data_IF_498193918329
#
_entry.id   IF_498193918329
#
_cell.length_a   1.000
_cell.length_b   1.000
_cell.length_c   1.000
_cell.angle_alpha   90.00
_cell.angle_beta   90.00
_cell.angle_gamma   90.00
#
_symmetry.space_group_name_H-M   'P 1'
#
loop_
_entity.id
_entity.type
_entity.pdbx_description
1 polymer ?
#
# COMPACT_ATOMS: atom_id res chain seq x y z
N UNK A 1 25.42 10.01 6.26
CA UNK A 1 24.25 11.36 7.07
C UNK A 1 22.93 10.75 6.23
N UNK A 2 23.48 11.14 4.76
CA UNK A 2 21.83 11.29 3.69
C UNK A 2 21.31 10.15 3.60
N UNK A 3 21.86 8.73 3.71
CA UNK A 3 20.93 7.52 3.80
C UNK A 3 19.99 6.94 4.40
N UNK A 4 20.14 7.20 5.92
CA UNK A 4 19.52 7.29 6.93
C UNK A 4 18.56 8.39 7.18
N UNK A 5 19.21 9.61 6.84
CA UNK A 5 17.97 11.00 7.04
C UNK A 5 16.85 10.51 6.44
N UNK A 6 17.02 10.46 5.42
CA UNK A 6 15.58 9.94 4.07
C UNK A 6 14.84 8.94 4.85
N UNK A 7 14.98 8.42 5.40
CA UNK A 7 14.18 7.07 5.87
C UNK A 7 13.60 7.69 7.11
N UNK A 8 14.00 8.40 8.01
CA UNK A 8 13.04 8.82 9.30
C UNK A 8 11.89 10.00 8.63
N UNK A 9 12.21 10.53 6.95
CA UNK A 9 10.70 11.14 7.11
C UNK A 9 9.83 11.01 6.43
N UNK A 10 9.64 9.47 5.43
CA UNK A 10 8.91 9.05 4.72
C UNK A 10 7.80 7.91 5.75
N UNK A 11 8.45 7.33 7.33
CA UNK A 11 7.70 7.53 8.39
C UNK A 11 6.62 7.62 8.66
N UNK A 12 6.78 9.25 8.92
CA UNK A 12 6.04 10.03 10.07
C UNK A 12 4.41 10.29 9.09
N UNK A 13 4.44 9.66 8.09
CA UNK A 13 3.22 10.12 7.02
C UNK A 13 1.93 9.23 7.62
N UNK A 14 2.33 8.02 8.09
CA UNK A 14 1.72 7.07 8.17
C UNK A 14 0.90 6.82 9.83
N UNK A 15 1.09 8.05 10.52
CA UNK A 15 0.14 7.72 11.67
C UNK A 15 0.50 9.31 12.54
N UNK A 16 -0.30 10.05 12.50
CA UNK A 16 -0.14 11.34 12.86
C UNK A 16 -2.44 11.95 12.81
N UNK A 17 -3.12 11.58 12.55
CA UNK A 17 -3.95 12.62 13.09
C UNK A 17 -4.85 11.81 14.50
N UNK A 18 -4.16 12.57 15.61
CA UNK A 18 -4.23 11.92 17.49
C UNK A 18 -3.13 10.72 17.56
N UNK A 19 -2.22 11.51 17.91
CA UNK A 19 -1.23 11.51 19.09
C UNK A 19 0.14 11.52 19.03
N UNK A 20 0.51 12.91 18.71
CA UNK A 20 1.62 13.58 18.78
C UNK A 20 1.57 14.34 19.97
N UNK A 21 2.14 13.60 20.97
CA UNK A 21 2.90 14.17 22.27
C UNK A 21 2.82 12.72 23.61
N UNK A 22 3.91 12.36 23.14
CA UNK A 22 5.06 11.50 25.15
C UNK A 22 5.27 10.44 24.16
N UNK A 23 6.86 10.54 23.83
CA UNK A 23 7.73 9.42 23.49
C UNK A 23 8.63 10.08 23.58
N UNK A 24 9.88 11.31 23.51
CA UNK A 24 10.79 11.41 23.81
C UNK A 24 11.28 10.91 24.96
N UNK A 25 11.38 9.56 24.90
CA UNK A 25 12.34 8.88 25.90
C UNK A 25 13.63 8.85 25.31
N UNK A 26 14.46 9.49 25.70
CA UNK A 26 16.14 9.40 25.06
C UNK A 26 16.89 8.19 25.31
N UNK A 27 16.95 7.71 23.50
CA UNK A 27 17.44 6.40 23.42
C UNK A 27 19.05 6.31 23.84
N UNK A 28 18.90 5.32 24.33
CA UNK A 28 20.36 5.11 24.92
C UNK A 28 21.73 5.71 23.97
N UNK A 29 22.55 5.64 24.36
CA UNK A 29 24.04 6.76 23.35
C UNK A 29 24.13 5.66 22.26
N UNK A 30 24.47 4.15 22.61
CA UNK A 30 24.78 3.37 21.80
C UNK A 30 24.42 2.85 20.34
N UNK A 31 22.81 3.37 20.10
CA UNK A 31 21.89 3.06 18.97
C UNK A 31 22.15 3.33 18.25
N UNK A 32 22.96 4.81 17.94
CA UNK A 32 23.48 5.58 17.21
C UNK A 32 24.89 5.25 16.17
N UNK A 33 25.40 4.20 17.03
CA UNK A 33 26.87 4.09 16.72
C UNK A 33 27.39 3.45 15.14
N UNK A 34 26.06 1.93 15.17
CA UNK A 34 26.12 1.15 13.73
C UNK A 34 25.26 1.80 12.87
N UNK A 35 24.52 2.20 12.64
CA UNK A 35 24.62 3.47 11.23
C UNK A 35 24.99 4.40 10.98
N UNK A 36 25.97 4.80 12.11
CA UNK A 36 27.21 6.17 11.57
C UNK A 36 28.52 5.58 11.23
N UNK A 37 28.31 4.46 11.10
CA UNK A 37 29.69 3.59 10.77
C UNK A 37 30.09 4.11 9.43
N UNK A 38 31.22 3.93 8.99
CA UNK A 38 31.66 4.80 7.76
C UNK A 38 31.16 3.96 6.51
N UNK A 39 31.41 2.26 7.08
CA UNK A 39 31.25 1.06 6.21
C UNK A 39 29.83 0.39 5.74
N UNK A 40 28.53 1.46 7.07
CA UNK A 40 27.62 1.37 6.66
C UNK A 40 27.01 2.23 5.48
N UNK A 41 27.44 3.59 5.65
CA UNK A 41 27.29 4.73 5.00
C UNK A 41 27.99 3.89 3.51
N UNK A 42 28.86 3.61 3.43
CA UNK A 42 29.48 3.08 2.05
C UNK A 42 28.94 2.19 0.96
N UNK A 43 28.28 1.45 2.32
CA UNK A 43 27.91 0.08 2.03
C UNK A 43 26.10 0.59 1.26
N UNK A 44 25.24 1.42 2.14
CA UNK A 44 24.08 1.90 1.62
C UNK A 44 24.12 2.72 0.49
N UNK A 45 25.72 3.48 -0.10
CA UNK A 45 25.75 3.91 -1.06
C UNK A 45 25.55 3.26 -2.40
N UNK A 46 26.45 1.82 -2.17
CA UNK A 46 26.40 0.93 -3.19
C UNK A 46 25.12 0.30 -3.60
N UNK A 47 24.20 0.09 -2.34
CA UNK A 47 22.93 -0.41 -2.51
C UNK A 47 22.12 0.89 -3.42
N UNK A 48 22.21 2.16 -2.90
CA UNK A 48 21.57 2.80 -3.95
C UNK A 48 21.70 3.25 -5.03
N UNK A 49 23.40 3.09 -6.12
CA UNK A 49 24.08 2.85 -6.86
C UNK A 49 23.30 1.62 -7.90
N UNK A 50 23.04 0.44 -6.94
CA UNK A 50 22.62 -0.75 -7.56
C UNK A 50 20.66 -0.58 -8.25
N UNK A 51 20.23 -0.08 -7.08
CA UNK A 51 18.80 0.67 -7.02
C UNK A 51 18.80 1.44 -8.60
N UNK A 52 19.51 2.40 -8.49
CA UNK A 52 19.47 3.44 -9.78
C UNK A 52 19.76 2.96 -11.09
N UNK A 53 21.28 2.25 -11.26
CA UNK A 53 21.29 0.98 -12.42
C UNK A 53 20.14 0.09 -12.85
N UNK A 54 19.34 -0.34 -11.96
CA UNK A 54 18.31 -0.98 -11.63
C UNK A 54 17.16 0.04 -12.68
N UNK A 55 16.73 0.61 -12.00
CA UNK A 55 15.39 1.32 -12.39
C UNK A 55 15.80 2.11 -13.62
N UNK A 56 17.40 2.68 -14.12
CA UNK A 56 17.72 3.04 -15.49
C UNK A 56 17.70 1.81 -16.62
N UNK A 57 17.74 0.44 -16.03
CA UNK A 57 17.50 -0.36 -17.09
C UNK A 57 16.44 -0.48 -17.35
N UNK A 58 15.67 -0.62 -16.11
CA UNK A 58 14.10 -0.58 -16.55
C UNK A 58 13.52 0.20 -16.99
N UNK A 59 13.88 1.90 -17.38
CA UNK A 59 13.57 2.54 -17.66
C UNK A 59 13.52 2.77 -19.49
N UNK A 60 14.86 1.96 -19.57
CA UNK A 60 15.88 1.55 -21.24
C UNK A 60 14.36 1.11 -22.07
N UNK A 61 13.94 -0.21 -21.20
CA UNK A 61 13.44 -0.48 -22.13
C UNK A 61 11.91 -0.17 -22.95
N UNK A 62 11.63 0.99 -22.49
CA UNK A 62 10.52 1.79 -23.10
C UNK A 62 9.45 1.35 -22.39
N UNK A 63 8.96 0.15 -21.95
CA UNK A 63 8.02 0.02 -21.46
C UNK A 63 7.21 0.75 -20.64
N UNK A 64 5.74 0.89 -20.95
CA UNK A 64 4.88 2.25 -19.98
C UNK A 64 4.76 1.56 -18.40
N UNK A 65 4.79 0.41 -18.14
CA UNK A 65 4.68 -0.36 -17.05
C UNK A 65 6.14 -0.15 -15.80
N UNK A 66 7.50 -0.02 -16.95
CA UNK A 66 8.95 0.09 -16.35
C UNK A 66 8.88 1.54 -16.38
N UNK A 67 8.68 2.22 -17.21
CA UNK A 67 8.60 3.72 -17.27
C UNK A 67 7.96 4.14 -15.69
N UNK A 68 7.00 3.07 -15.62
CA UNK A 68 6.07 3.90 -14.50
C UNK A 68 6.72 3.67 -12.71
N UNK A 69 7.21 2.48 -13.07
CA UNK A 69 8.06 2.02 -11.71
C UNK A 69 9.24 2.56 -11.58
N UNK A 70 10.05 2.34 -12.68
CA UNK A 70 11.22 3.45 -12.55
C UNK A 70 10.96 4.81 -11.99
N UNK A 71 9.91 5.60 -12.42
CA UNK A 71 9.93 6.98 -11.94
C UNK A 71 9.50 6.96 -10.31
N UNK A 72 8.34 6.31 -10.24
CA UNK A 72 7.89 5.82 -8.82
C UNK A 72 9.61 5.63 -7.83
N UNK A 73 10.16 4.11 -8.00
CA UNK A 73 10.95 4.14 -7.05
C UNK A 73 12.42 5.10 -7.17
N UNK A 74 12.22 5.93 -7.85
CA UNK A 74 13.69 6.86 -7.86
C UNK A 74 13.64 7.30 -6.93
N UNK A 75 14.57 7.20 -6.01
CA UNK A 75 15.15 8.38 -4.67
C UNK A 75 16.26 9.10 -5.39
N UNK A 76 16.52 10.96 -5.69
CA UNK A 76 17.47 11.52 -5.77
C UNK A 76 17.79 12.04 -3.98
N UNK A 77 19.01 11.41 -4.10
CA UNK A 77 19.74 11.33 -2.67
C UNK A 77 20.43 12.66 -2.85
N UNK A 78 20.38 13.88 -3.67
CA UNK A 78 21.43 14.91 -3.56
C UNK A 78 20.67 16.41 -3.52
N UNK A 79 18.75 16.48 -3.66
CA UNK A 79 18.41 17.27 -4.32
C UNK A 79 16.59 17.33 -3.40
N UNK A 80 16.61 17.50 -2.09
CA UNK A 80 15.44 17.64 -1.56
C UNK A 80 14.85 19.08 -1.72
N UNK A 81 15.68 20.01 -1.89
CA UNK A 81 15.73 21.30 -2.07
C UNK A 81 14.77 21.97 -3.46
N UNK A 82 15.41 20.97 -4.64
CA UNK A 82 14.51 21.10 -5.58
C UNK A 82 13.42 20.19 -6.05
N UNK A 83 13.14 19.40 -5.25
CA UNK A 83 11.66 18.67 -5.70
C UNK A 83 10.52 19.15 -4.82
N UNK A 84 10.89 20.13 -3.76
CA UNK A 84 9.33 21.10 -3.57
C UNK A 84 9.27 22.12 -4.18
N UNK A 85 9.65 22.65 -5.19
CA UNK A 85 9.24 23.43 -6.67
C UNK A 85 8.71 23.22 -7.09
N UNK A 86 8.69 21.89 -7.92
CA UNK A 86 8.76 21.19 -8.99
C UNK A 86 7.36 19.89 -8.39
N UNK A 87 7.05 20.07 -7.94
CA UNK A 87 5.68 19.60 -7.64
C UNK A 87 6.61 17.77 -7.16
N UNK A 88 7.26 17.50 -6.35
CA UNK A 88 7.53 16.42 -5.81
C UNK A 88 8.48 15.65 -6.71
N UNK A 89 8.74 15.91 -7.50
CA UNK A 89 9.77 14.79 -8.49
C UNK A 89 10.87 15.45 -8.86
N UNK A 90 11.74 14.55 -8.97
CA UNK A 90 13.33 15.13 -9.88
C UNK A 90 13.08 14.75 -11.17
N UNK A 91 14.03 15.86 -11.78
CA UNK A 91 13.95 15.76 -13.99
C UNK A 91 13.58 14.64 -14.13
N UNK A 92 14.05 13.62 -13.46
CA UNK A 92 14.33 12.23 -14.53
C UNK A 92 13.28 11.49 -14.12
N UNK A 93 12.78 11.64 -13.00
CA UNK A 93 11.32 10.67 -12.15
C UNK A 93 10.51 11.43 -13.47
N UNK A 94 10.47 12.82 -13.63
CA UNK A 94 9.17 13.42 -14.59
C UNK A 94 9.27 12.85 -15.76
N UNK A 95 10.82 12.94 -16.25
CA UNK A 95 10.54 12.33 -18.43
C UNK A 95 10.31 11.23 -17.91
N UNK A 96 10.46 9.94 -17.07
CA UNK A 96 9.72 8.48 -17.15
C UNK A 96 8.08 8.19 -16.57
N UNK A 97 7.77 9.10 -15.58
CA UNK A 97 6.52 9.70 -15.72
C UNK A 97 5.68 9.74 -16.89
N UNK A 98 5.95 11.05 -17.43
CA UNK A 98 5.03 11.60 -18.38
C UNK A 98 5.46 10.22 -19.41
N UNK A 99 6.53 10.36 -19.81
CA UNK A 99 6.79 9.25 -20.91
C UNK A 99 5.66 7.72 -20.65
N UNK A 100 5.55 6.90 -19.23
CA UNK A 100 4.45 6.22 -18.96
C UNK A 100 2.67 6.49 -19.70
N UNK A 101 2.83 7.79 -18.90
CA UNK A 101 1.26 8.73 -18.98
C UNK A 101 0.72 8.57 -20.64
N UNK A 102 2.03 9.35 -21.45
CA UNK A 102 1.89 9.37 -22.86
C UNK A 102 1.71 7.94 -23.73
N UNK A 103 2.25 6.89 -23.31
CA UNK A 103 2.47 5.88 -24.09
C UNK A 103 1.09 5.39 -24.67
N UNK A 104 0.90 4.91 -26.01
CA UNK A 104 -0.12 3.84 -26.30
C UNK A 104 0.34 3.04 -26.91
N UNK A 105 -0.40 1.50 -27.05
CA UNK A 105 -1.51 1.46 -25.85
C UNK A 105 -1.60 1.61 -24.52
N UNK A 106 -2.56 1.95 -23.54
CA UNK A 106 -2.42 2.34 -21.96
C UNK A 106 -2.43 1.14 -21.36
N UNK A 107 -1.58 1.15 -20.89
CA UNK A 107 -0.72 0.04 -19.75
C UNK A 107 -2.03 -0.04 -18.39
N UNK A 108 -2.61 -0.91 -18.12
CA UNK A 108 -3.91 -0.97 -17.25
C UNK A 108 -3.43 -0.35 -15.59
N UNK A 109 -1.85 -0.50 -15.42
CA UNK A 109 -1.17 -0.17 -14.13
C UNK A 109 -1.23 1.32 -13.98
N UNK A 110 -0.40 1.51 -14.81
CA UNK A 110 -0.36 3.26 -15.21
C UNK A 110 -1.92 3.84 -15.13
N UNK A 111 -2.57 3.35 -15.95
CA UNK A 111 -4.39 3.87 -15.85
C UNK A 111 -4.82 4.08 -14.70
N UNK A 112 -4.75 2.84 -14.02
CA UNK A 112 -5.04 2.99 -12.56
C UNK A 112 -4.69 4.05 -12.22
N UNK A 113 -3.51 4.72 -12.13
CA UNK A 113 -2.82 5.41 -11.45
C UNK A 113 -3.53 6.68 -12.10
N UNK A 114 -3.45 7.47 -13.07
CA UNK A 114 -3.65 8.34 -13.80
C UNK A 114 -5.22 8.66 -13.28
N UNK A 115 -5.62 7.96 -13.43
CA UNK A 115 -7.44 8.01 -12.96
C UNK A 115 -7.47 8.29 -11.67
N UNK A 116 -6.44 8.67 -10.65
CA UNK A 116 -6.67 9.13 -9.30
C UNK A 116 -6.13 10.45 -9.12
N UNK A 117 -6.21 11.15 -10.42
CA UNK A 117 -5.45 12.35 -10.56
C UNK A 117 -3.89 11.94 -11.01
N UNK A 118 -3.16 13.42 -11.01
CA UNK A 118 -1.31 13.01 -11.09
C UNK A 118 -0.55 14.81 -10.81
N UNK A 119 0.45 14.23 -9.91
CA UNK A 119 1.26 15.86 -9.69
C UNK A 119 1.42 16.83 -10.35
N UNK A 120 0.80 18.21 -10.11
CA UNK A 120 0.78 19.17 -11.29
C UNK A 120 1.96 19.25 -12.47
N UNK A 121 3.26 18.85 -12.14
CA UNK A 121 4.33 18.41 -12.99
C UNK A 121 4.09 17.56 -13.79
N UNK A 122 3.18 16.66 -14.34
CA UNK A 122 2.90 15.79 -15.04
C UNK A 122 1.48 16.24 -16.35
N UNK A 123 1.56 16.26 -16.89
CA UNK A 123 0.42 15.79 -17.89
C UNK A 123 -0.30 14.52 -17.79
N UNK A 124 -1.55 14.84 -17.44
CA UNK A 124 -2.45 13.38 -17.47
C UNK A 124 -4.15 13.21 -17.81
N UNK A 125 -4.80 12.70 -18.11
CA UNK A 125 -5.78 12.60 -18.72
C UNK A 125 -6.83 11.78 -17.47
N UNK A 126 -7.24 11.97 -16.66
CA UNK A 126 -7.95 11.11 -15.95
C UNK A 126 -9.24 10.49 -16.00
N UNK A 127 -9.74 11.55 -17.31
CA UNK A 127 -11.08 11.28 -17.65
C UNK A 127 -10.96 10.16 -18.52
N UNK A 128 -9.68 9.99 -19.47
CA UNK A 128 -9.42 9.32 -20.12
C UNK A 128 -9.01 7.68 -19.98
N UNK A 129 -8.31 8.26 -18.61
CA UNK A 129 -7.40 6.82 -17.93
C UNK A 129 -8.76 5.91 -17.98
N UNK A 130 -9.94 6.65 -16.89
CA UNK A 130 -10.85 5.97 -16.20
C UNK A 130 -11.71 5.18 -17.34
N UNK A 131 -12.15 5.97 -18.02
CA UNK A 131 -13.21 5.89 -19.56
C UNK A 131 -11.99 4.40 -20.45
N UNK A 132 -11.23 4.26 -20.38
CA UNK A 132 -10.19 2.84 -20.63
C UNK A 132 -10.19 1.72 -19.80
N UNK A 133 -10.04 1.99 -18.30
CA UNK A 133 -10.48 1.19 -17.13
C UNK A 133 -11.93 0.60 -17.26
N UNK A 134 -12.70 1.54 -17.40
CA UNK A 134 -14.21 1.11 -17.72
C UNK A 134 -14.50 0.43 -18.57
N UNK A 135 -13.79 0.01 -19.77
CA UNK A 135 -13.46 -0.72 -21.37
C UNK A 135 -12.87 -2.60 -20.55
N UNK A 136 -11.47 -1.88 -20.17
CA UNK A 136 -10.52 -3.06 -20.51
C UNK A 136 -11.47 -4.20 -18.80
N UNK A 137 -11.93 -3.37 -17.98
CA UNK A 137 -12.11 -4.42 -16.63
C UNK A 137 -13.72 -3.58 -16.13
N UNK A 138 -14.62 -3.87 -17.41
CA UNK A 138 -16.60 -3.24 -16.69
C UNK A 138 -16.79 -4.12 -15.70
N UNK A 139 -16.15 -5.08 -14.93
CA UNK A 139 -16.55 -5.73 -13.70
C UNK A 139 -16.38 -5.54 -12.92
N UNK A 140 -14.99 -4.49 -12.61
CA UNK A 140 -14.90 -4.07 -11.49
C UNK A 140 -15.56 -2.87 -10.45
N UNK A 141 -15.71 -3.23 -9.58
CA UNK A 141 -16.34 -2.11 -8.44
C UNK A 141 -15.29 -0.98 -8.02
N UNK A 142 -14.28 -1.51 -8.10
CA UNK A 142 -13.13 -0.09 -8.15
C UNK A 142 -13.27 0.99 -9.23
N UNK A 143 -13.14 0.53 -10.39
CA UNK A 143 -13.44 1.60 -11.30
C UNK A 143 -14.67 2.43 -11.18
N UNK A 144 -15.87 1.91 -10.85
CA UNK A 144 -17.08 2.73 -11.20
C UNK A 144 -17.35 3.53 -10.06
N UNK A 145 -16.48 2.92 -9.12
CA UNK A 145 -16.83 3.52 -7.01
C UNK A 145 -16.18 5.05 -7.62
N UNK A 146 -14.60 4.92 -8.55
CA UNK A 146 -14.11 6.26 -9.12
C UNK A 146 -14.87 6.74 -9.87
N UNK A 147 -15.57 6.55 -10.59
CA UNK A 147 -16.30 7.06 -12.13
C UNK A 147 -17.30 7.96 -11.42
N UNK A 148 -17.98 7.28 -10.01
CA UNK A 148 -19.15 7.83 -9.09
C UNK A 148 -18.46 8.92 -8.81
N UNK A 149 -17.58 9.12 -7.89
CA UNK A 149 -16.07 10.17 -7.26
C UNK A 149 -15.81 11.05 -8.29
N UNK A 150 -15.41 10.90 -9.50
CA UNK A 150 -15.19 11.98 -10.13
C UNK A 150 -16.28 12.26 -11.08
N UNK A 151 -17.82 11.87 -11.08
CA UNK A 151 -19.13 12.39 -11.10
C UNK A 151 -19.64 13.22 -10.17
N UNK A 152 -19.58 13.03 -9.05
CA UNK A 152 -20.27 13.92 -7.69
C UNK A 152 -19.19 14.84 -7.63
N UNK A 153 -17.89 15.03 -8.03
CA UNK A 153 -16.83 15.99 -8.00
C UNK A 153 -17.25 17.42 -9.38
N UNK A 154 -18.37 16.88 -9.97
CA UNK A 154 -18.74 17.63 -11.28
C UNK A 154 -19.84 17.54 -10.75
N UNK A 155 -20.33 17.44 -9.86
CA UNK A 155 -21.88 17.52 -9.93
C UNK A 155 -22.76 17.23 -10.75
N UNK A 156 -21.83 16.24 -11.10
CA UNK A 156 -23.13 15.35 -12.66
C UNK A 156 -23.81 13.79 -12.15
N UNK A 157 -24.77 14.67 -11.48
CA UNK A 157 -26.03 13.46 -10.60
C UNK A 157 -26.82 12.38 -11.26
N UNK A 158 -26.54 12.46 -12.47
CA UNK A 158 -27.08 11.35 -13.35
C UNK A 158 -26.02 10.61 -13.99
N UNK A 159 -24.43 11.35 -14.15
CA UNK A 159 -23.47 10.85 -14.07
C UNK A 159 -22.70 9.67 -12.90
N UNK A 160 -23.50 10.35 -11.86
CA UNK A 160 -22.93 9.50 -10.28
C UNK A 160 -23.81 8.13 -10.24
N UNK A 161 -25.10 8.83 -10.48
CA UNK A 161 -26.22 7.28 -10.39
C UNK A 161 -26.23 6.26 -11.22
N UNK A 162 -25.50 7.01 -12.53
CA UNK A 162 -25.27 5.49 -13.49
C UNK A 162 -24.15 4.57 -13.12
N UNK A 163 -22.82 5.66 -12.78
CA UNK A 163 -21.83 4.76 -12.14
C UNK A 163 -21.90 3.97 -11.09
N UNK A 164 -22.82 4.45 -9.78
CA UNK A 164 -23.07 3.19 -8.29
C UNK A 164 -24.23 2.50 -9.08
N UNK A 165 -25.11 2.86 -10.15
CA UNK A 165 -25.57 1.51 -10.19
C UNK A 165 -24.58 0.44 -11.02
N UNK A 166 -23.70 1.10 -11.79
CA UNK A 166 -22.27 -0.41 -12.77
C UNK A 166 -21.46 -0.78 -11.44
N UNK A 167 -21.57 -0.21 -10.75
CA UNK A 167 -20.52 -0.29 -9.48
C UNK A 167 -21.46 -1.45 -8.43
N UNK A 168 -22.46 -1.31 -8.19
CA UNK A 168 -23.98 -2.00 -7.93
C UNK A 168 -24.44 -3.89 -8.43
N UNK A 169 -24.16 -3.67 -9.97
CA UNK A 169 -23.97 -5.06 -10.82
C UNK A 169 -22.55 -5.62 -11.07
N UNK A 170 -21.59 -4.83 -10.52
CA UNK A 170 -20.13 -5.30 -10.56
C UNK A 170 -19.87 -7.17 -9.83
N UNK A 171 -19.25 -7.91 -10.69
CA UNK A 171 -18.95 -9.06 -10.09
C UNK A 171 -17.86 -9.43 -9.02
N UNK A 172 -16.54 -8.08 -9.25
CA UNK A 172 -15.89 -8.04 -8.18
C UNK A 172 -15.20 -6.46 -7.98
N UNK A 173 -14.42 -6.63 -7.23
CA UNK A 173 -13.53 -5.22 -6.73
C UNK A 173 -11.88 -5.80 -6.73
N UNK A 174 -11.39 -5.04 -7.32
CA UNK A 174 -10.09 -4.80 -7.59
C UNK A 174 -9.06 -3.24 -7.38
N UNK A 175 -8.93 -3.24 -5.93
CA UNK A 175 -7.97 -2.09 -6.16
C UNK A 175 -7.15 -1.69 -6.77
N UNK A 176 -6.61 -3.00 -7.25
CA UNK A 176 -4.95 -2.59 -8.04
C UNK A 176 -4.15 -2.89 -6.70
N UNK A 177 -4.19 -2.96 -5.50
CA UNK A 177 -2.83 -2.94 -4.87
C UNK A 177 -2.10 -4.59 -5.07
N UNK A 178 -2.70 -5.42 -5.18
CA UNK A 178 -2.16 -6.39 -5.42
C UNK A 178 -1.22 -7.04 -6.32
N UNK A 179 -2.00 -5.99 -7.96
CA UNK A 179 -0.97 -6.17 -8.91
C UNK A 179 -0.22 -5.20 -8.96
N UNK A 180 -0.27 -4.08 -8.35
CA UNK A 180 0.63 -2.95 -8.21
C UNK A 180 1.83 -3.30 -7.33
N UNK A 181 1.46 -4.04 -6.24
CA UNK A 181 2.55 -4.62 -5.11
C UNK A 181 3.20 -5.76 -6.02
N UNK A 182 2.52 -6.88 -7.01
CA UNK A 182 3.60 -8.27 -7.80
C UNK A 182 4.53 -7.32 -9.08
N UNK A 183 4.28 -5.83 -9.63
CA UNK A 183 4.80 -5.05 -10.33
C UNK A 183 6.19 -4.58 -9.71
N UNK A 184 5.97 -3.76 -8.78
CA UNK A 184 7.19 -3.63 -7.52
C UNK A 184 7.88 -4.67 -7.26
N UNK A 185 7.79 -5.62 -6.74
CA UNK A 185 8.62 -7.33 -6.36
C UNK A 185 8.88 -7.23 -7.83
N UNK A 186 8.67 -7.27 -8.77
CA UNK A 186 9.22 -8.13 -10.13
C UNK A 186 10.82 -6.83 -10.16
N UNK A 187 10.61 -5.58 -9.79
CA UNK A 187 11.35 -4.61 -9.80
C UNK A 187 13.03 -4.81 -9.61
N UNK A 188 12.99 -5.26 -7.88
CA UNK A 188 13.74 -5.70 -7.29
C UNK A 188 14.47 -7.43 -7.36
N UNK A 189 13.58 -7.79 -7.20
CA UNK A 189 13.35 -9.48 -7.12
C UNK A 189 14.87 -10.50 -7.08
N UNK A 190 14.84 -9.97 -8.96
CA UNK A 190 15.80 -10.66 -9.69
C UNK A 190 17.53 -9.94 -9.37
N UNK A 191 17.43 -9.13 -8.44
CA UNK A 191 18.75 -7.88 -8.34
C UNK A 191 19.90 -8.46 -7.08
N UNK A 192 21.41 -8.53 -7.90
CA UNK A 192 22.05 -8.71 -6.49
C UNK A 192 22.57 -7.50 -5.70
N UNK A 193 21.87 -7.98 -4.82
CA UNK A 193 22.00 -6.96 -3.76
C UNK A 193 23.73 -6.33 -3.26
N UNK A 194 24.25 -5.66 -3.03
CA UNK A 194 25.44 -5.57 -2.23
C UNK A 194 25.48 -5.87 -0.90
N UNK A 195 26.48 -6.95 -0.22
CA UNK A 195 26.16 -7.27 1.09
C UNK A 195 27.36 -6.30 1.89
N UNK A 196 26.89 -6.30 3.28
CA UNK A 196 27.54 -5.47 3.96
C UNK A 196 28.52 -6.76 4.53
N UNK A 197 29.94 -6.45 4.60
CA UNK A 197 31.16 -7.47 4.72
C UNK A 197 30.84 -7.77 6.36
N UNK A 198 30.57 -7.03 6.98
CA UNK A 198 30.86 -6.96 8.34
C UNK A 198 29.81 -7.87 8.91
N UNK A 199 29.88 -8.84 9.70
CA UNK A 199 28.67 -9.55 10.00
C UNK A 199 28.23 -8.78 11.56
N UNK A 200 29.15 -8.30 12.20
CA UNK A 200 28.95 -7.77 13.41
C UNK A 200 28.12 -6.58 13.48
N UNK A 201 28.17 -5.10 12.45
CA UNK A 201 27.48 -4.77 11.70
C UNK A 201 26.00 -5.05 11.52
N UNK A 202 26.30 -6.08 10.70
CA UNK A 202 24.79 -6.49 10.07
C UNK A 202 23.50 -6.79 11.76
N UNK A 203 24.67 -7.74 12.03
CA UNK A 203 23.95 -8.21 13.92
C UNK A 203 23.39 -7.13 14.80
N UNK A 204 24.35 -5.45 14.52
CA UNK A 204 24.03 -4.53 15.40
C UNK A 204 22.63 -4.00 14.81
N UNK A 205 23.05 -3.60 13.21
CA UNK A 205 21.45 -3.24 12.15
C UNK A 205 20.28 -3.83 12.53
N UNK A 206 20.35 -4.81 12.51
CA UNK A 206 19.18 -6.09 12.80
C UNK A 206 18.45 -5.91 14.04
N UNK A 207 19.56 -5.86 15.24
CA UNK A 207 19.11 -5.59 16.51
C UNK A 207 18.28 -4.25 16.99
N UNK A 208 18.65 -3.52 15.88
CA UNK A 208 18.01 -2.12 16.14
C UNK A 208 16.70 -2.15 15.13
N UNK A 209 16.82 -3.09 14.69
CA UNK A 209 15.87 -2.75 13.66
C UNK A 209 15.81 -1.91 12.55
N UNK A 210 16.94 -2.17 11.57
CA UNK A 210 17.68 -0.94 10.76
C UNK A 210 17.77 -2.13 9.74
N UNK A 211 17.64 -1.75 8.25
CA UNK A 211 18.01 -2.83 6.91
C UNK A 211 19.68 -2.95 7.37
N UNK A 212 19.49 -4.61 7.30
CA UNK A 212 21.06 -5.61 7.52
C UNK A 212 21.86 -5.54 5.42
N UNK A 213 21.03 -6.07 4.99
CA UNK A 213 21.01 -6.83 3.86
C UNK A 213 20.19 -5.78 3.02
N UNK A 214 20.50 -5.58 1.74
CA UNK A 214 20.88 -4.49 0.56
C UNK A 214 18.94 -4.91 -0.13
N UNK A 215 18.96 -6.09 -0.16
CA UNK A 215 16.91 -6.55 -0.32
C UNK A 215 16.14 -5.97 0.71
N UNK A 216 17.06 -5.81 1.88
CA UNK A 216 15.61 -5.33 2.78
C UNK A 216 15.50 -4.11 2.76
N UNK A 217 16.80 -3.08 2.39
CA UNK A 217 17.10 -1.75 2.12
C UNK A 217 15.80 -1.71 0.96
N UNK A 218 16.06 -2.23 0.06
CA UNK A 218 14.93 -2.53 -1.27
C UNK A 218 13.96 -2.26 -1.17
N UNK A 219 13.15 -3.46 -0.18
CA UNK A 219 12.18 -3.67 0.50
C UNK A 219 11.77 -2.34 1.06
N UNK A 220 11.82 -1.98 1.68
CA UNK A 220 11.97 -0.41 2.34
C UNK A 220 11.04 0.68 1.36
N UNK A 221 12.36 1.33 0.44
CA UNK A 221 11.55 2.05 -0.81
C UNK A 221 10.53 1.59 -1.72
N UNK A 222 9.87 0.09 -1.59
CA UNK A 222 9.19 -0.56 -2.34
C UNK A 222 7.46 -0.58 -1.48
N UNK A 223 8.14 -0.79 -0.23
CA UNK A 223 7.14 -0.81 0.85
C UNK A 223 6.12 0.65 1.30
N UNK A 224 7.11 1.25 0.81
CA UNK A 224 6.77 3.12 0.71
C UNK A 224 6.50 3.53 -0.95
N UNK A 225 6.54 2.95 -1.50
CA UNK A 225 5.96 2.78 -3.03
C UNK A 225 4.15 2.30 -2.67
N UNK A 226 4.10 1.47 -2.52
CA UNK A 226 2.79 0.41 -1.96
C UNK A 226 1.99 1.46 -1.07
N UNK A 227 2.63 1.28 -0.13
CA UNK A 227 1.59 1.86 0.83
C UNK A 227 1.27 3.40 0.81
N UNK A 228 1.96 4.28 -0.02
CA UNK A 228 1.18 5.55 -1.04
C UNK A 228 0.30 5.52 -1.87
N UNK A 229 0.23 3.95 -2.69
CA UNK A 229 -0.70 3.57 -3.38
C UNK A 229 -1.71 2.68 -3.41
N UNK A 230 -1.69 1.70 -2.36
CA UNK A 230 -2.50 0.64 -2.40
C UNK A 230 -3.95 0.72 -1.70
N UNK A 231 -4.81 1.93 -1.50
CA UNK A 231 -5.51 2.37 -0.96
C UNK A 231 -6.63 3.09 -1.29
N UNK A 232 -7.53 2.97 -2.39
CA UNK A 232 -8.34 3.31 -3.10
C UNK A 232 -9.38 4.37 -1.79
N UNK A 233 -9.86 5.71 -2.63
CA UNK A 233 -10.85 6.42 -1.76
C UNK A 233 -12.00 5.91 -1.64
N UNK A 234 -12.07 5.10 -0.68
CA UNK A 234 -13.56 4.51 -0.19
C UNK A 234 -14.41 5.76 0.34
N UNK A 235 -14.09 6.85 0.59
CA UNK A 235 -14.99 7.87 1.41
C UNK A 235 -16.57 7.88 1.00
N UNK A 236 -16.47 8.29 -0.15
CA UNK A 236 -18.05 8.62 -0.96
C UNK A 236 -18.66 7.14 -0.79
N UNK A 237 -18.32 5.86 -1.26
CA UNK A 237 -18.52 4.68 -0.60
C UNK A 237 -19.29 4.61 0.82
N UNK A 238 -18.37 4.70 1.86
CA UNK A 238 -18.46 5.09 3.50
C UNK A 238 -19.90 6.01 3.32
N UNK A 239 -19.71 7.78 2.94
CA UNK A 239 -20.76 7.95 2.89
C UNK A 239 -22.16 8.09 2.76
N UNK A 240 -21.98 7.34 1.30
CA UNK A 240 -23.49 6.97 1.11
C UNK A 240 -24.00 5.62 1.89
N UNK A 241 -23.16 4.73 1.90
CA UNK A 241 -23.89 3.58 2.39
C UNK A 241 -23.88 3.59 4.20
N UNK A 242 -23.70 5.09 4.90
CA UNK A 242 -23.90 5.00 5.83
C UNK A 242 -24.95 4.55 6.61
N UNK A 243 -25.07 3.60 7.98
CA UNK A 243 -26.25 2.63 8.39
C UNK A 243 -27.45 3.92 8.55
N UNK A 244 -26.90 5.35 9.34
CA UNK A 244 -27.67 6.43 9.61
C UNK A 244 -28.46 6.84 8.41
N UNK A 245 -29.96 6.50 7.80
CA UNK A 245 -30.80 7.33 6.99
C UNK A 245 -30.40 6.29 5.38
N UNK A 246 -29.60 5.28 5.18
CA UNK A 246 -30.09 4.15 4.54
C UNK A 246 -31.71 3.84 4.23
N UNK A 247 -32.27 4.03 2.90
CA UNK A 247 -33.64 3.24 2.95
C UNK A 247 -33.05 1.76 2.60
N UNK A 248 -34.25 0.92 2.30
CA UNK A 248 -34.28 -0.48 1.95
C UNK A 248 -33.41 -0.62 0.81
N UNK A 249 -33.96 -0.33 -0.13
CA UNK A 249 -33.46 -0.04 -1.25
C UNK A 249 -31.58 0.12 -1.77
N UNK A 250 -31.84 1.08 -1.24
CA UNK A 250 -30.29 1.30 -0.85
C UNK A 250 -29.14 0.64 -0.02
N UNK A 251 -29.75 0.09 0.74
CA UNK A 251 -29.18 -0.83 1.97
C UNK A 251 -28.77 -1.91 0.84
N UNK A 252 -29.26 -2.49 0.02
CA UNK A 252 -29.09 -3.78 -0.86
C UNK A 252 -28.65 -3.72 -1.54
N UNK A 253 -28.05 -2.12 -2.20
CA UNK A 253 -27.51 -1.80 -2.87
C UNK A 253 -25.90 -1.77 -2.72
N UNK A 254 -26.24 -0.91 -1.07
CA UNK A 254 -24.69 -1.19 -0.79
C UNK A 254 -24.37 -2.60 -0.26
N UNK A 255 -24.94 -3.02 0.13
CA UNK A 255 -24.21 -4.66 0.59
C UNK A 255 -23.70 -4.91 -0.59
N UNK A 256 -24.31 -5.11 -1.77
CA UNK A 256 -23.51 -5.74 -2.83
C UNK A 256 -22.51 -5.27 -3.04
N UNK A 257 -22.05 -3.99 -3.20
CA UNK A 257 -20.71 -3.24 -2.99
C UNK A 257 -19.43 -3.64 -2.08
N UNK A 258 -20.27 -3.60 -1.25
CA UNK A 258 -19.71 -4.10 0.35
C UNK A 258 -19.03 -5.48 0.43
N UNK A 259 -19.72 -6.44 -0.45
CA UNK A 259 -19.83 -7.43 -0.34
C UNK A 259 -18.06 -7.73 -1.12
N UNK A 260 -18.24 -7.59 -2.72
CA UNK A 260 -17.48 -6.99 -3.36
C UNK A 260 -15.91 -6.54 -2.58
N UNK A 261 -15.96 -5.39 -1.53
CA UNK A 261 -14.73 -4.51 -1.28
C UNK A 261 -14.41 -5.45 -0.05
N UNK A 262 -15.23 -6.44 0.63
CA UNK A 262 -14.90 -7.10 2.03
C UNK A 262 -14.19 -8.27 1.43
N UNK A 263 -14.31 -9.08 0.30
CA UNK A 263 -13.71 -9.95 -0.68
C UNK A 263 -12.09 -9.64 -0.93
N UNK A 264 -11.72 -8.63 -1.46
CA UNK A 264 -10.90 -7.57 -1.77
C UNK A 264 -9.48 -7.93 -0.66
N UNK A 265 -9.22 -8.77 -0.72
CA UNK A 265 -7.79 -9.24 0.37
C UNK A 265 -6.94 -9.20 0.36
N UNK A 266 -6.35 -8.08 -0.58
CA UNK A 266 -5.15 -7.27 -1.22
C UNK A 266 -4.41 -6.30 0.13
N UNK A 267 -5.25 -6.11 1.09
CA UNK A 267 -5.17 -5.09 1.92
C UNK A 267 -6.25 -5.45 3.27
N UNK A 268 -5.81 -5.38 3.91
CA UNK A 268 -6.12 -5.74 5.35
C UNK A 268 -7.62 -4.70 5.74
N UNK A 269 -7.03 -3.41 5.41
CA UNK A 269 -7.83 -2.00 5.31
C UNK A 269 -9.08 -2.35 4.47
N UNK A 270 -8.71 -2.67 3.37
CA UNK A 270 -9.65 -2.76 2.52
C UNK A 270 -10.73 -3.93 2.57
N UNK A 271 -10.51 -5.12 3.60
CA UNK A 271 -11.18 -6.14 3.37
C UNK A 271 -11.64 -5.86 5.28
N UNK A 272 -11.32 -4.96 6.01
CA UNK A 272 -11.67 -4.08 6.64
C UNK A 272 -13.16 -3.46 6.92
N UNK A 273 -12.64 -2.64 5.97
CA UNK A 273 -13.48 -1.75 5.36
C UNK A 273 -15.26 -2.19 5.05
N UNK A 274 -14.79 -3.24 3.93
CA UNK A 274 -15.80 -3.84 3.39
C UNK A 274 -16.69 -4.82 4.53
N UNK A 275 -16.03 -5.16 5.77
CA UNK A 275 -16.78 -6.26 6.53
C UNK A 275 -17.11 -5.70 7.31
N UNK A 276 -16.85 -4.42 7.88
CA UNK A 276 -17.18 -3.59 8.94
C UNK A 276 -18.55 -3.27 7.94
N UNK A 277 -19.12 -2.55 7.26
CA UNK A 277 -19.64 -2.08 6.06
C UNK A 277 -21.13 -3.30 6.29
N UNK A 278 -20.66 -4.80 5.87
CA UNK A 278 -21.30 -5.48 5.80
C UNK A 278 -22.39 -6.05 7.43
N UNK A 279 -21.24 -5.98 8.28
CA UNK A 279 -21.65 -6.03 9.87
C UNK A 279 -22.43 -5.49 10.06
N UNK A 280 -23.14 -4.07 9.90
CA UNK A 280 -23.49 -2.91 9.99
C UNK A 280 -25.27 -2.60 9.30
N UNK A 281 -24.82 -3.43 8.15
CA UNK A 281 -26.31 -3.22 6.87
C UNK A 281 -27.27 -4.74 7.27
N UNK A 282 -26.42 -5.97 7.94
CA UNK A 282 -26.49 -7.23 7.41
C UNK A 282 -27.89 -7.12 9.05
N UNK A 283 -28.18 -8.48 8.62
CA UNK A 283 -29.38 -8.79 10.15
C UNK A 283 -29.35 -10.08 10.13
N UNK A 284 -29.70 -10.97 11.44
CA UNK A 284 -29.63 -12.29 11.41
C UNK A 284 -28.58 -13.20 11.57
N UNK A 285 -28.60 -13.90 11.00
CA UNK A 285 -27.12 -14.85 10.61
C UNK A 285 -26.19 -14.11 9.85
N UNK A 286 -26.54 -13.59 8.84
CA UNK A 286 -25.43 -12.79 7.69
C UNK A 286 -24.85 -11.76 9.02
N UNK A 287 -25.26 -10.78 9.64
CA UNK A 287 -24.89 -10.33 10.11
C UNK A 287 -23.82 -10.87 11.59
N UNK A 288 -24.06 -11.95 11.89
CA UNK A 288 -22.95 -12.79 12.71
C UNK A 288 -21.96 -13.18 11.71
N UNK A 289 -22.45 -13.72 10.76
CA UNK A 289 -21.03 -14.25 9.66
C UNK A 289 -20.12 -12.63 9.53
N UNK A 290 -20.35 -12.27 9.40
CA UNK A 290 -19.66 -10.55 9.04
C UNK A 290 -18.73 -10.05 10.41
N UNK A 291 -19.55 -9.54 11.67
CA UNK A 291 -19.13 -9.99 12.89
C UNK A 291 -17.87 -10.36 13.45
N UNK A 292 -17.90 -12.03 12.80
CA UNK A 292 -16.65 -12.99 12.93
C UNK A 292 -16.16 -12.77 12.21
N UNK A 293 -16.23 -12.19 10.89
CA UNK A 293 -15.34 -11.84 9.65
C UNK A 293 -14.39 -10.71 10.10
N UNK A 294 -15.11 -9.48 10.76
CA UNK A 294 -14.47 -8.29 11.41
C UNK A 294 -13.68 -8.60 12.66
N UNK A 295 -13.91 -9.42 13.66
CA UNK A 295 -13.25 -10.19 14.58
C UNK A 295 -12.44 -10.60 14.23
N UNK A 296 -11.68 -11.64 13.19
CA UNK A 296 -10.70 -12.13 12.36
C UNK A 296 -9.78 -11.11 12.05
N UNK A 297 -10.38 -10.63 11.03
CA UNK A 297 -9.45 -9.14 10.67
C UNK A 297 -8.85 -8.55 11.40
N UNK A 298 -9.64 -7.89 12.79
CA UNK A 298 -8.81 -7.58 13.95
C UNK A 298 -7.75 -8.03 14.57
N UNK A 299 -7.82 -9.58 14.85
CA UNK A 299 -6.71 -10.68 15.49
C UNK A 299 -5.87 -10.64 14.43
N UNK A 300 -5.63 -10.58 13.23
CA UNK A 300 -4.83 -10.41 12.37
C UNK A 300 -3.66 -9.32 12.56
N UNK A 301 -4.59 -7.88 12.61
CA UNK A 301 -4.21 -6.74 12.83
C UNK A 301 -3.05 -6.61 14.13
N UNK A 302 -4.26 -7.02 15.34
CA UNK A 302 -3.40 -6.89 16.47
C UNK A 302 -2.44 -8.12 16.16
N UNK A 303 -2.26 -9.40 15.64
CA UNK A 303 -1.03 -10.29 15.42
C UNK A 303 0.42 -9.29 15.10
N UNK A 304 0.32 -8.79 13.87
CA UNK A 304 0.71 -7.91 12.96
C UNK A 304 1.54 -6.75 14.26
N UNK A 305 0.90 -6.22 15.20
CA UNK A 305 1.38 -4.91 15.69
C UNK A 305 2.37 -5.67 16.51
N UNK A 306 1.52 -6.57 17.34
CA UNK A 306 2.65 -7.44 18.23
C UNK A 306 3.75 -7.81 17.93
N UNK A 307 4.05 -8.12 16.32
CA UNK A 307 5.27 -8.61 15.89
C UNK A 307 6.06 -7.45 15.17
N UNK A 308 5.19 -6.44 15.51
CA UNK A 308 6.08 -5.45 14.16
C UNK A 308 7.71 -4.71 14.98
N UNK A 309 7.91 -5.24 16.09
CA UNK A 309 9.12 -4.89 16.44
C UNK A 309 10.39 -5.94 15.88
N UNK A 310 10.77 -5.31 14.99
CA UNK A 310 11.49 -5.98 14.00
C UNK A 310 11.60 -5.93 12.50
N UNK A 311 12.85 -5.71 11.76
CA UNK A 311 13.39 -5.87 10.44
C UNK A 311 14.12 -6.97 10.23
N UNK A 312 13.60 -8.17 10.87
CA UNK A 312 14.36 -9.28 10.75
C UNK A 312 13.50 -10.01 9.74
N UNK A 313 13.17 -10.34 8.36
CA UNK A 313 12.96 -10.96 7.15
C UNK A 313 11.52 -10.42 7.25
N UNK A 314 11.95 -8.97 6.77
CA UNK A 314 11.12 -7.97 6.29
C UNK A 314 10.84 -8.21 4.70
N UNK A 315 12.17 -8.53 4.17
CA UNK A 315 11.94 -8.55 2.43
C UNK A 315 11.02 -10.26 2.17
N UNK A 316 11.60 -10.91 3.02
CA UNK A 316 10.65 -12.19 2.66
C UNK A 316 8.99 -11.52 3.34
N UNK A 317 8.36 -11.20 4.32
CA UNK A 317 7.56 -10.94 4.77
C UNK A 317 6.62 -9.78 3.72
N UNK A 318 7.10 -8.95 2.98
CA UNK A 318 7.03 -8.03 2.01
C UNK A 318 6.85 -8.76 0.99
N UNK A 319 7.71 -9.59 0.13
CA UNK A 319 6.91 -10.81 -0.71
C UNK A 319 5.66 -11.05 -0.68
N UNK A 320 5.67 -11.87 0.71
CA UNK A 320 4.46 -12.57 0.70
C UNK A 320 3.18 -11.27 0.44
N UNK A 321 3.21 -10.10 1.27
CA UNK A 321 2.34 -8.85 1.11
C UNK A 321 2.00 -8.71 -0.62
N UNK A 322 2.98 -8.59 -1.16
CA UNK A 322 3.16 -7.77 -2.22
C UNK A 322 2.99 -8.74 -3.73
N UNK A 323 2.77 -10.17 -3.12
CA UNK A 323 2.58 -11.13 -4.28
C UNK A 323 1.22 -12.02 -4.12
N UNK A 324 0.77 -12.15 -2.43
CA UNK A 324 -0.63 -12.84 -2.59
C UNK A 324 -1.50 -11.88 -1.42
N UNK A 325 -1.29 -10.36 -1.25
CA UNK A 325 -1.79 -9.61 -0.70
C UNK A 325 -1.74 -9.76 1.19
N UNK A 326 -2.02 -8.92 1.13
CA UNK A 326 -2.05 -8.35 3.22
C UNK A 326 -2.74 -9.63 3.93
N UNK A 327 -3.99 -9.97 3.68
CA UNK A 327 -4.62 -10.70 4.63
C UNK A 327 -4.40 -12.06 4.66
N UNK A 328 -3.90 -12.79 3.13
CA UNK A 328 -3.82 -14.15 3.12
C UNK A 328 -2.16 -14.27 3.65
N UNK A 329 -1.50 -13.51 3.56
CA UNK A 329 0.13 -13.34 3.80
C UNK A 329 -0.05 -13.40 5.24
N UNK A 330 -0.52 -12.60 6.17
CA UNK A 330 -0.92 -12.77 7.42
C UNK A 330 -1.02 -13.52 8.18
N UNK A 331 -2.00 -14.35 7.92
CA UNK A 331 -2.89 -15.52 7.53
C UNK A 331 -1.73 -16.81 7.58
N UNK A 332 -0.83 -16.69 6.49
CA UNK A 332 0.31 -17.72 6.62
C UNK A 332 1.42 -17.90 7.53
N UNK A 333 1.68 -16.36 7.61
CA UNK A 333 3.04 -16.29 8.56
C UNK A 333 2.25 -16.47 10.24
N UNK A 334 1.45 -16.72 10.69
CA UNK A 334 0.25 -17.24 11.80
C UNK A 334 0.74 -18.74 11.81
N UNK A 335 -0.14 -19.17 10.83
CA UNK A 335 0.28 -20.56 10.47
C UNK A 335 1.57 -21.24 10.59
N UNK A 336 2.62 -20.50 9.91
CA UNK A 336 4.10 -20.88 9.55
C UNK A 336 4.60 -20.93 11.38
N UNK A 337 3.92 -20.15 12.04
CA UNK A 337 4.53 -19.68 13.40
C UNK A 337 3.81 -20.68 14.56
N UNK A 338 3.18 -21.34 13.77
CA UNK A 338 2.08 -22.11 15.12
C UNK A 338 1.07 -21.39 15.77
N UNK A 339 1.10 -20.41 15.28
CA UNK A 339 -0.19 -19.76 15.95
C UNK A 339 -1.46 -19.54 15.25
N UNK A 340 -2.92 -19.81 16.27
CA UNK A 340 -3.84 -19.59 15.79
C UNK A 340 -4.67 -18.22 14.68
N UNK A 341 -4.51 -19.11 13.78
CA UNK A 341 -5.41 -17.03 12.93
C UNK A 341 -6.48 -16.88 13.15
N UNK A 342 -7.22 -17.76 13.05
CA UNK A 342 -8.97 -17.49 14.51
C UNK A 342 -8.84 -16.85 15.78
N UNK A 343 -9.58 -15.43 15.82
CA UNK A 343 -9.44 -14.81 17.38
C UNK A 343 -9.86 -16.66 18.61
N UNK A 344 -8.90 -16.31 19.50
CA UNK A 344 -9.42 -17.38 20.62
C UNK A 344 -11.17 -16.96 21.05
N UNK A 345 -11.26 -18.10 21.96
CA UNK A 345 -12.88 -17.65 22.24
C UNK A 345 -12.81 -16.88 22.85
N UNK A 346 -13.48 -15.94 23.41
CA UNK A 346 -13.50 -14.99 24.49
C UNK A 346 -13.08 -13.61 23.90
N UNK A 347 -11.93 -13.61 22.89
CA UNK A 347 -11.15 -12.78 23.13
C UNK A 347 -11.78 -11.27 22.15
N UNK A 348 -11.60 -10.31 22.76
CA UNK A 348 -12.11 -9.00 22.34
C UNK A 348 -10.82 -8.10 21.67
N UNK A 349 -11.23 -7.22 20.71
CA UNK A 349 -10.05 -6.18 20.32
C UNK A 349 -9.77 -5.49 21.50
N UNK A 350 -8.34 -4.79 21.64
CA UNK A 350 -7.58 -4.36 22.60
C UNK A 350 -7.65 -4.83 24.21
N UNK A 351 -8.36 -5.67 24.23
CA UNK A 351 -7.61 -6.34 25.84
C UNK A 351 -6.09 -6.06 25.61
N UNK A 352 -5.65 -6.84 26.40
CA UNK A 352 -4.00 -7.35 26.75
C UNK A 352 -4.15 -8.79 26.44
N UNK A 353 -3.77 -9.02 25.37
CA UNK A 353 -3.87 -10.63 24.99
C UNK A 353 -3.64 -11.40 26.23
N UNK A 354 -4.10 -12.26 27.12
CA UNK A 354 -3.58 -13.53 27.50
C UNK A 354 -3.10 -14.46 26.68
N UNK A 355 -1.64 -14.56 26.58
CA UNK A 355 -1.28 -15.49 25.50
C UNK A 355 -1.43 -17.11 25.92
N UNK A 356 -2.27 -17.60 25.18
CA UNK A 356 -2.27 -19.25 25.88
C UNK A 356 -0.98 -19.96 24.63
N UNK A 357 -0.07 -20.38 25.15
CA UNK A 357 1.01 -20.73 23.92
C UNK A 357 0.59 -22.23 23.89
#
# INVERSE_FOLDING_TARGET
>A
MHGYRLITTALLWLGSVCAAHSAMAAAPASTAAAANDPLVDQWARQVGQTMQARLRSMASSGEPRQLYLAGLLWVDAEDDAASAADGGYAPIQRVWLQRALDARPRDPLVARMESAGCAPALRCDPGAALAFLEQADAGNASVHLRAYTAAQRRGDQAAAERAWQAAVQSDHFDSGALAFGKALHASYDSVQWPSLASVSLRAQLDAQGMPSTGADMAAMFVMGAWSAHALPALGDLMRRCSPTGVTAALRDECMSVLNNVANDESTLAIAMIGSKGMAALSSGADATRWQARVRELQWLQQQEQLRASGVDGMSDKLEAVLTQGEVPALRAQLQRQGLAVQPPAGWQPGAPGHQTR
#
